data_IF_110180144761
#
_entry.id   IF_110180144761
#
_cell.length_a   1.000
_cell.length_b   1.000
_cell.length_c   1.000
_cell.angle_alpha   90.00
_cell.angle_beta   90.00
_cell.angle_gamma   90.00
#
_symmetry.space_group_name_H-M   'P 1'
#
loop_
_entity.id
_entity.type
_entity.pdbx_description
1 polymer ?
#
# COMPACT_ATOMS: atom_id res chain seq x y z
N UNK A 1 -1.89 -7.72 33.63
CA UNK A 1 -2.54 -6.11 32.83
C UNK A 1 -2.35 -4.73 33.63
N UNK A 2 -0.92 -4.24 33.49
CA UNK A 2 -0.40 -2.98 34.28
C UNK A 2 -0.45 -1.42 33.43
N UNK A 3 -0.06 -0.87 34.15
CA UNK A 3 0.26 0.31 33.01
C UNK A 3 1.79 0.49 33.00
N UNK A 4 1.81 1.12 31.02
CA UNK A 4 3.01 1.50 31.35
C UNK A 4 3.41 3.22 31.20
N UNK A 5 4.00 3.86 31.21
CA UNK A 5 4.14 5.02 32.15
C UNK A 5 5.21 5.87 31.26
N UNK A 6 4.97 6.40 30.38
CA UNK A 6 6.09 7.69 30.24
C UNK A 6 5.86 9.13 30.56
N UNK A 7 7.23 9.61 30.98
CA UNK A 7 7.13 10.90 31.63
C UNK A 7 8.43 11.39 31.08
N UNK A 8 8.79 13.13 31.33
CA UNK A 8 9.71 13.96 31.07
C UNK A 8 10.32 14.07 32.56
N UNK A 9 11.28 14.05 32.36
CA UNK A 9 12.12 14.10 33.99
C UNK A 9 13.42 14.52 33.69
N UNK A 10 13.70 15.49 34.00
CA UNK A 10 15.10 16.57 33.66
C UNK A 10 15.25 16.89 32.09
N UNK A 11 14.38 16.69 31.31
CA UNK A 11 14.61 16.43 30.02
C UNK A 11 15.00 15.26 29.60
N UNK A 12 14.67 14.37 30.34
CA UNK A 12 14.85 12.81 30.06
C UNK A 12 13.68 12.10 29.68
N UNK A 13 13.26 11.39 28.61
CA UNK A 13 12.20 10.52 28.70
C UNK A 13 12.12 9.04 29.58
N UNK A 14 11.73 9.13 30.26
CA UNK A 14 11.55 7.66 31.34
C UNK A 14 10.39 7.05 31.76
N UNK A 15 10.62 5.77 31.48
CA UNK A 15 9.63 4.54 31.35
C UNK A 15 9.43 3.82 32.32
N UNK A 16 8.38 3.65 33.13
CA UNK A 16 8.27 2.64 34.13
C UNK A 16 6.80 1.49 33.36
N UNK A 17 6.76 0.65 33.90
CA UNK A 17 5.94 -0.32 33.72
C UNK A 17 5.57 -1.02 35.26
N UNK A 18 4.08 -0.55 35.79
CA UNK A 18 3.47 -1.09 36.92
C UNK A 18 2.53 -2.23 36.90
N UNK A 19 2.35 -2.66 38.30
CA UNK A 19 1.27 -3.98 37.58
C UNK A 19 -0.29 -3.36 38.38
N UNK A 20 0.04 -2.05 38.74
CA UNK A 20 -1.31 -1.36 39.48
C UNK A 20 -1.81 -0.25 39.82
N UNK A 21 -2.42 0.71 39.46
CA UNK A 21 -2.54 2.08 39.91
C UNK A 21 -2.03 2.89 40.49
N UNK A 22 -1.84 1.94 41.81
CA UNK A 22 -1.67 2.54 43.52
C UNK A 22 0.03 2.74 43.12
N UNK A 23 0.80 2.02 42.61
CA UNK A 23 2.13 2.27 42.34
C UNK A 23 2.58 3.49 41.50
N UNK A 24 1.39 3.67 40.56
CA UNK A 24 1.67 5.03 40.00
C UNK A 24 2.37 5.85 41.02
N UNK A 25 1.78 6.06 42.13
CA UNK A 25 1.61 7.09 43.25
C UNK A 25 2.93 7.44 43.77
N UNK A 26 3.71 6.07 43.65
CA UNK A 26 5.26 5.85 44.33
C UNK A 26 6.22 6.24 43.33
N UNK A 27 6.08 6.65 42.25
CA UNK A 27 6.87 6.82 41.12
C UNK A 27 6.89 8.44 41.36
N UNK A 28 8.56 8.20 41.02
CA UNK A 28 9.36 9.41 40.61
C UNK A 28 9.10 10.76 39.53
N UNK A 29 8.73 11.91 39.51
CA UNK A 29 8.19 12.47 38.42
C UNK A 29 7.45 12.08 37.59
N UNK A 30 6.30 11.44 37.78
CA UNK A 30 5.23 10.74 37.36
C UNK A 30 4.14 11.83 37.65
N UNK A 31 3.42 12.56 36.83
CA UNK A 31 2.39 14.02 37.19
C UNK A 31 1.29 14.22 36.26
N UNK A 32 0.70 15.37 36.06
CA UNK A 32 0.06 15.62 35.04
C UNK A 32 0.01 15.45 33.34
N UNK A 33 1.49 15.60 33.22
CA UNK A 33 1.84 15.61 32.20
C UNK A 33 2.66 14.25 31.38
N UNK A 34 2.88 13.30 32.56
CA UNK A 34 2.85 12.05 31.74
C UNK A 34 1.77 11.28 31.33
N UNK A 35 2.38 10.45 30.25
CA UNK A 35 1.37 9.57 29.48
C UNK A 35 1.59 8.18 30.04
N UNK A 36 -0.03 7.31 30.51
CA UNK A 36 -0.20 6.25 31.08
C UNK A 36 -0.82 5.74 30.08
N UNK A 37 -0.57 4.14 29.87
CA UNK A 37 -0.69 3.46 28.80
C UNK A 37 -1.59 1.75 29.71
N UNK A 38 -2.66 1.50 29.43
CA UNK A 38 -2.62 0.12 29.97
C UNK A 38 -1.94 -1.20 29.52
N UNK A 39 -1.72 -1.86 29.35
CA UNK A 39 -0.57 -2.73 28.44
C UNK A 39 -0.51 -3.95 29.20
N UNK A 40 -0.87 -5.49 28.48
CA UNK A 40 -0.53 -6.25 29.17
C UNK A 40 0.90 -6.59 29.90
N UNK A 41 1.86 -6.09 29.03
CA UNK A 41 3.22 -5.99 28.90
C UNK A 41 4.03 -4.32 29.26
N UNK A 42 5.54 -4.82 29.57
CA UNK A 42 6.41 -3.17 29.79
C UNK A 42 6.33 -3.38 27.71
N UNK A 43 6.39 -1.79 27.26
CA UNK A 43 6.20 -1.45 26.16
C UNK A 43 7.77 -0.50 26.25
N UNK A 44 8.54 -0.52 25.84
CA UNK A 44 9.71 0.04 24.68
C UNK A 44 9.28 1.01 23.88
N UNK A 45 9.48 2.31 24.77
CA UNK A 45 9.84 3.66 23.94
C UNK A 45 11.02 3.62 23.37
N UNK A 46 10.69 4.39 22.05
CA UNK A 46 12.35 4.84 21.84
C UNK A 46 12.10 6.40 21.53
N UNK A 47 13.14 7.60 22.29
CA UNK A 47 12.79 8.87 21.76
C UNK A 47 13.63 9.00 20.80
N UNK A 48 13.02 9.80 19.94
CA UNK A 48 13.22 10.64 18.39
C UNK A 48 13.63 11.84 18.91
N UNK A 49 15.21 11.62 18.48
CA UNK A 49 16.36 12.81 19.31
C UNK A 49 15.83 13.85 17.97
N UNK A 50 15.29 13.87 16.72
CA UNK A 50 15.26 14.62 15.53
C UNK A 50 14.05 14.95 15.05
N UNK A 51 13.51 15.88 15.36
CA UNK A 51 12.08 16.24 15.22
C UNK A 51 11.49 16.27 13.34
N UNK A 52 12.94 17.00 12.88
CA UNK A 52 12.75 16.93 10.97
C UNK A 52 12.62 15.99 10.64
N UNK A 53 13.53 14.70 10.98
CA UNK A 53 13.38 13.63 10.75
C UNK A 53 12.00 12.82 10.87
N UNK A 54 11.51 13.30 11.81
CA UNK A 54 9.62 12.65 12.06
C UNK A 54 9.23 13.59 11.20
N UNK A 55 9.65 14.50 11.12
CA UNK A 55 8.34 15.55 9.99
C UNK A 55 8.56 15.58 8.50
N UNK A 56 9.82 14.51 8.10
CA UNK A 56 9.84 14.14 6.75
C UNK A 56 9.71 12.76 6.72
N UNK A 57 9.59 11.50 7.44
CA UNK A 57 8.98 10.64 7.94
C UNK A 57 7.22 10.13 8.35
N UNK A 58 6.85 11.10 8.76
CA UNK A 58 5.36 11.38 8.84
C UNK A 58 4.82 12.00 7.99
N UNK A 59 5.08 13.21 7.31
CA UNK A 59 4.62 14.19 6.59
C UNK A 59 4.64 13.75 5.17
N UNK A 60 5.92 13.08 5.09
CA UNK A 60 5.51 12.39 3.37
C UNK A 60 4.88 11.28 3.64
N UNK A 61 3.29 11.39 2.91
CA UNK A 61 2.54 10.67 3.02
C UNK A 61 2.60 10.14 1.75
N UNK A 62 2.62 8.28 2.86
CA UNK A 62 3.61 7.55 1.80
C UNK A 62 2.91 7.68 0.69
N UNK A 63 3.94 7.71 -0.82
CA UNK A 63 2.79 7.56 -2.28
C UNK A 63 2.11 6.82 -2.18
N UNK A 64 2.78 5.34 -2.14
CA UNK A 64 1.66 3.89 -1.72
C UNK A 64 0.48 4.22 -1.31
N UNK A 65 0.23 4.59 -0.19
CA UNK A 65 -0.98 5.03 0.76
C UNK A 65 -1.59 5.93 -0.40
N UNK A 66 -1.18 7.37 -0.23
CA UNK A 66 -1.94 8.47 -0.77
C UNK A 66 -2.64 7.43 -2.19
N UNK A 67 -1.74 7.17 -3.13
CA UNK A 67 -2.22 6.49 -4.33
C UNK A 67 -3.52 5.44 -3.89
N UNK A 68 -3.64 4.45 -2.95
CA UNK A 68 -4.73 3.95 -2.48
C UNK A 68 -5.45 4.19 -2.44
N UNK A 69 -5.29 5.45 -1.31
CA UNK A 69 -6.89 6.38 -1.02
C UNK A 69 -7.24 7.25 -2.48
N UNK A 70 -6.28 7.56 -3.17
CA UNK A 70 -6.77 7.66 -4.63
C UNK A 70 -7.69 7.10 -5.33
N UNK A 71 -6.88 5.78 -5.27
CA UNK A 71 -7.82 4.92 -6.28
C UNK A 71 -8.92 4.32 -5.37
N UNK A 72 -9.62 4.59 -4.00
CA UNK A 72 -10.52 4.22 -3.32
C UNK A 72 -11.60 5.50 -3.80
N UNK A 73 -10.96 6.56 -3.87
CA UNK A 73 -11.92 7.97 -4.58
C UNK A 73 -12.44 7.92 -5.77
N UNK A 74 -11.37 7.36 -6.78
CA UNK A 74 -11.64 6.91 -8.03
C UNK A 74 -12.86 6.39 -8.35
N UNK A 75 -12.61 5.17 -7.34
CA UNK A 75 -13.57 3.87 -7.60
C UNK A 75 -15.10 3.97 -7.02
N UNK A 76 -15.01 4.90 -6.28
CA UNK A 76 -16.16 5.81 -5.43
C UNK A 76 -16.95 6.50 -6.80
N UNK A 77 -16.56 7.35 -6.78
CA UNK A 77 -16.75 8.49 -8.10
C UNK A 77 -17.39 7.90 -9.30
N UNK A 78 -16.81 6.61 -9.63
CA UNK A 78 -17.32 6.07 -10.86
C UNK A 78 -18.41 4.47 -10.70
N UNK A 79 -18.72 4.38 -9.12
CA UNK A 79 -19.94 3.39 -8.78
C UNK A 79 -19.19 2.01 -8.59
N UNK A 80 -17.95 1.86 -8.29
CA UNK A 80 -17.15 0.81 -8.28
C UNK A 80 -17.15 0.32 -7.12
N UNK A 81 -17.37 -0.86 -6.63
CA UNK A 81 -17.14 -1.89 -5.52
C UNK A 81 -16.10 -2.25 -5.44
N UNK A 82 -15.33 -1.67 -4.45
CA UNK A 82 -13.86 -2.88 -4.18
C UNK A 82 -14.02 -3.06 -2.69
N UNK A 83 -13.29 -4.51 -2.70
CA UNK A 83 -12.72 -4.69 -0.93
C UNK A 83 -10.90 -4.87 -0.78
N UNK A 84 -10.86 -4.51 -0.22
CA UNK A 84 -9.18 -4.01 0.52
C UNK A 84 -8.45 -5.46 0.89
N UNK A 85 -7.96 -6.35 0.40
CA UNK A 85 -7.29 -7.57 0.22
C UNK A 85 -6.21 -7.20 2.00
N UNK A 86 -6.61 -8.28 3.20
CA UNK A 86 -6.08 -8.04 4.44
C UNK A 86 -4.47 -8.10 4.58
N UNK A 87 -3.83 -7.51 4.70
CA UNK A 87 -2.42 -7.54 4.70
C UNK A 87 -1.77 -8.01 5.21
N UNK A 88 -2.48 -8.74 6.60
CA UNK A 88 -1.71 -8.97 7.48
C UNK A 88 -0.80 -10.77 7.64
N UNK A 89 -0.06 -10.96 7.71
CA UNK A 89 0.64 -11.92 7.94
C UNK A 89 -0.56 -13.54 8.42
N UNK A 90 -1.34 -13.14 9.50
CA UNK A 90 -1.71 -14.54 9.36
C UNK A 90 -3.16 -14.56 8.49
N UNK A 91 -3.57 -13.63 8.02
CA UNK A 91 -4.36 -13.74 6.18
C UNK A 91 -4.19 -14.41 5.33
N UNK A 92 -1.94 -13.56 5.44
CA UNK A 92 -1.50 -14.64 4.26
C UNK A 92 -1.05 -15.56 4.02
N UNK A 93 -1.03 -16.93 5.15
CA UNK A 93 -1.24 -18.01 4.86
C UNK A 93 -2.13 -18.55 4.60
N UNK A 94 -3.14 -18.25 4.17
CA UNK A 94 -4.30 -18.34 3.75
C UNK A 94 -4.08 -18.72 2.36
N UNK A 95 -3.61 -18.00 2.18
CA UNK A 95 -2.73 -17.85 0.38
C UNK A 95 -1.92 -18.44 0.05
N UNK A 96 -1.09 -18.43 1.33
CA UNK A 96 -0.18 -19.38 1.13
C UNK A 96 -0.43 -20.94 0.56
N UNK A 97 -0.88 -21.43 1.94
CA UNK A 97 -1.87 -22.66 1.91
C UNK A 97 -2.04 -23.49 0.55
N UNK A 98 -3.37 -22.19 -0.22
CA UNK A 98 -3.49 -22.88 -1.17
C UNK A 98 -2.99 -22.52 -2.75
N UNK A 99 -1.74 -21.74 -2.57
CA UNK A 99 -0.57 -21.92 -3.43
C UNK A 99 0.14 -22.48 -3.73
N UNK A 100 0.54 -23.45 -1.84
CA UNK A 100 1.41 -24.35 -2.07
C UNK A 100 2.81 -23.89 -2.36
N UNK A 101 3.57 -24.36 -2.54
CA UNK A 101 4.97 -24.24 -3.16
C UNK A 101 5.19 -22.79 -3.85
N UNK A 102 3.92 -22.51 -4.88
CA UNK A 102 4.40 -21.60 -5.52
C UNK A 102 3.84 -19.89 -5.31
N UNK A 103 4.98 -19.48 -5.74
CA UNK A 103 5.22 -17.90 -4.79
C UNK A 103 4.45 -16.54 -5.24
N UNK A 104 3.66 -16.41 -4.58
CA UNK A 104 2.76 -15.36 -4.86
C UNK A 104 2.86 -14.03 -4.28
N UNK A 105 2.42 -12.88 -4.45
CA UNK A 105 2.08 -12.08 -4.26
C UNK A 105 0.56 -11.49 -4.13
N UNK A 106 -0.21 -11.16 -2.72
CA UNK A 106 -1.13 -10.48 -2.96
C UNK A 106 -1.69 -8.87 -3.33
N UNK A 107 -2.49 -8.58 -4.48
CA UNK A 107 -3.12 -7.49 -4.91
C UNK A 107 -3.70 -6.56 -3.55
N UNK A 108 -3.54 -5.31 -3.46
CA UNK A 108 -4.27 -4.50 -2.81
C UNK A 108 -5.60 -4.09 -2.81
N UNK A 109 -6.74 -4.65 -3.82
CA UNK A 109 -7.58 -4.19 -3.96
C UNK A 109 -8.51 -5.91 -5.20
N UNK A 110 -9.60 -5.95 -4.76
CA UNK A 110 -10.43 -6.99 -5.83
C UNK A 110 -11.94 -5.94 -6.12
N UNK A 111 -12.27 -6.41 -6.93
CA UNK A 111 -13.59 -5.27 -7.56
C UNK A 111 -14.48 -6.77 -7.20
N UNK A 112 -15.71 -5.71 -6.61
CA UNK A 112 -16.49 -7.06 -6.25
C UNK A 112 -17.77 -6.87 -7.19
N UNK A 113 -17.76 -8.62 -7.36
CA UNK A 113 -19.08 -9.15 -8.22
C UNK A 113 -17.71 -9.10 -9.83
N UNK A 114 -17.18 -9.07 -9.75
CA UNK A 114 -15.58 -9.10 -10.11
C UNK A 114 -14.74 -10.51 -10.31
N UNK A 115 -14.32 -10.93 -11.12
CA UNK A 115 -12.90 -11.42 -11.08
C UNK A 115 -11.91 -10.63 -11.13
N UNK A 116 -11.93 -9.58 -10.64
CA UNK A 116 -10.37 -8.59 -10.99
C UNK A 116 -10.05 -8.51 -9.63
N UNK A 117 -8.74 -8.46 -9.27
CA UNK A 117 -7.84 -7.83 -9.20
C UNK A 117 -7.00 -6.45 -9.04
N UNK A 118 -6.56 -5.95 -8.00
CA UNK A 118 -5.51 -4.66 -8.19
C UNK A 118 -4.66 -4.50 -7.62
N UNK A 119 -3.68 -4.40 -8.32
CA UNK A 119 -2.44 -3.66 -7.37
C UNK A 119 -2.31 -2.27 -7.69
N UNK A 120 -1.91 -1.48 -6.39
CA UNK A 120 -2.06 0.13 -6.85
C UNK A 120 -0.68 0.58 -6.25
N UNK A 121 -0.20 1.29 -7.28
CA UNK A 121 1.29 2.27 -7.75
C UNK A 121 1.46 3.70 -8.09
N UNK A 122 1.97 4.04 -6.80
CA UNK A 122 2.61 5.37 -6.97
C UNK A 122 4.10 5.49 -7.74
N UNK A 123 4.13 6.72 -8.76
CA UNK A 123 5.43 6.46 -9.27
C UNK A 123 5.83 7.49 -10.33
N UNK A 124 6.99 7.47 -10.02
CA UNK A 124 8.03 8.49 -10.90
C UNK A 124 8.19 8.18 -12.02
N UNK A 125 7.28 8.55 -13.17
CA UNK A 125 7.44 8.81 -14.91
C UNK A 125 8.99 8.39 -15.11
N UNK A 126 9.53 7.59 -15.40
CA UNK A 126 11.23 7.80 -15.91
C UNK A 126 11.17 8.03 -18.10
N UNK A 127 12.15 8.67 -17.88
CA UNK A 127 12.70 8.94 -19.54
C UNK A 127 13.26 7.71 -20.13
N UNK A 128 12.78 7.20 -21.33
CA UNK A 128 13.67 6.46 -21.89
C UNK A 128 13.70 6.66 -23.06
N UNK A 129 14.03 6.26 -24.11
CA UNK A 129 14.25 6.58 -25.67
C UNK A 129 13.07 8.03 -26.23
N UNK A 130 13.41 8.65 -26.02
CA UNK A 130 12.45 9.93 -25.56
C UNK A 130 10.64 10.03 -25.91
N UNK A 131 10.59 8.95 -24.90
CA UNK A 131 9.08 8.22 -24.45
C UNK A 131 9.16 8.51 -22.58
N UNK A 132 7.98 8.47 -22.07
CA UNK A 132 7.66 8.21 -20.53
C UNK A 132 7.89 6.83 -20.78
N UNK A 133 8.44 6.17 -19.60
CA UNK A 133 7.67 4.77 -19.20
C UNK A 133 7.54 4.69 -17.36
N UNK A 134 7.05 3.71 -17.55
CA UNK A 134 6.69 3.23 -16.16
C UNK A 134 7.40 1.47 -16.04
N UNK A 135 7.99 1.07 -14.73
CA UNK A 135 8.05 -0.14 -14.44
C UNK A 135 7.53 -1.38 -13.90
N UNK A 136 7.91 -2.75 -14.14
CA UNK A 136 7.30 -3.50 -12.80
C UNK A 136 8.72 -4.36 -12.46
N UNK A 137 9.06 -4.79 -11.64
CA UNK A 137 9.84 -5.89 -11.61
C UNK A 137 9.54 -7.27 -11.87
N UNK A 138 10.72 -7.96 -12.62
CA UNK A 138 10.14 -9.27 -13.33
C UNK A 138 9.96 -10.51 -12.27
N UNK A 139 10.64 -10.31 -10.57
CA UNK A 139 10.10 -11.01 -10.00
C UNK A 139 8.85 -10.61 -9.41
N UNK A 140 8.27 -9.26 -9.08
CA UNK A 140 6.99 -9.34 -8.51
C UNK A 140 6.33 -9.46 -9.26
N UNK A 141 6.33 -9.19 -11.25
CA UNK A 141 5.40 -9.47 -11.99
C UNK A 141 5.17 -11.15 -11.97
N UNK A 142 6.14 -11.73 -11.77
CA UNK A 142 6.11 -13.20 -11.34
C UNK A 142 5.30 -13.83 -10.63
N UNK A 143 5.26 -13.04 -9.13
CA UNK A 143 4.73 -13.80 -8.49
C UNK A 143 3.27 -12.59 -8.25
N UNK A 144 2.84 -11.54 -8.94
CA UNK A 144 1.48 -11.35 -9.39
C UNK A 144 0.66 -12.26 -10.46
N UNK A 145 1.41 -13.01 -11.44
CA UNK A 145 1.00 -13.60 -12.29
C UNK A 145 0.79 -15.02 -11.88
N UNK A 146 1.67 -15.52 -11.17
CA UNK A 146 1.04 -16.44 -9.99
C UNK A 146 -0.23 -16.58 -9.61
N UNK A 147 -0.51 -15.33 -8.91
CA UNK A 147 -1.59 -15.26 -8.02
C UNK A 147 -2.64 -15.74 -9.06
N UNK A 148 -2.80 -14.08 -10.55
CA UNK A 148 -3.51 -14.33 -11.08
C UNK A 148 -3.88 -16.17 -11.61
N UNK A 149 -2.75 -16.85 -12.12
CA UNK A 149 -3.10 -18.09 -12.40
C UNK A 149 -3.64 -18.71 -11.44
N UNK A 150 -3.24 -18.96 -10.19
CA UNK A 150 -3.86 -19.71 -8.97
C UNK A 150 -5.24 -19.54 -8.43
N UNK A 151 -5.32 -18.06 -8.35
CA UNK A 151 -7.26 -17.74 -7.66
C UNK A 151 -7.86 -17.69 -8.62
N UNK A 152 -7.80 -17.86 -10.31
CA UNK A 152 -8.74 -17.33 -11.70
C UNK A 152 -9.09 -16.04 -11.42
N UNK A 153 -8.43 -15.37 -11.13
CA UNK A 153 -8.41 -13.15 -10.68
C UNK A 153 -7.64 -12.78 -12.01
N UNK A 154 -8.23 -12.05 -13.01
CA UNK A 154 -7.44 -10.78 -13.81
C UNK A 154 -6.37 -9.99 -12.84
N UNK A 155 -5.55 -9.81 -12.90
CA UNK A 155 -4.97 -8.77 -11.84
C UNK A 155 -4.21 -7.62 -12.92
N UNK A 156 -4.70 -6.79 -12.41
CA UNK A 156 -3.93 -5.25 -13.40
C UNK A 156 -3.38 -4.68 -12.10
N UNK A 157 -2.50 -3.83 -12.48
CA UNK A 157 -1.39 -2.81 -12.21
C UNK A 157 -2.18 -1.27 -12.46
N UNK A 158 -2.41 -0.65 -11.30
CA UNK A 158 -3.15 0.55 -11.34
C UNK A 158 -1.97 1.75 -11.11
N UNK A 159 -1.49 2.66 -12.11
CA UNK A 159 -0.33 3.45 -11.69
C UNK A 159 -0.99 4.98 -11.53
N UNK A 160 -0.48 5.36 -10.39
CA UNK A 160 -0.38 6.85 -10.42
C UNK A 160 0.65 7.59 -10.57
N UNK A 161 0.61 8.60 -11.50
CA UNK A 161 2.03 10.04 -11.48
C UNK A 161 2.76 10.41 -10.01
N UNK A 162 3.89 10.29 -10.04
CA UNK A 162 4.49 11.39 -9.20
C UNK A 162 5.19 12.35 -9.21
N UNK A 163 4.99 13.83 -9.02
CA UNK A 163 5.76 15.17 -9.52
C UNK A 163 6.78 14.75 -9.33
N UNK A 164 7.72 15.82 -9.49
CA UNK A 164 8.93 15.99 -9.09
C UNK A 164 9.37 16.43 -7.70
N UNK A 165 8.04 16.75 -7.31
CA UNK A 165 8.42 16.71 -5.62
C UNK A 165 7.73 15.61 -4.55
N UNK A 166 7.70 14.51 -5.58
CA UNK A 166 7.04 13.11 -5.24
C UNK A 166 5.75 13.61 -4.60
N UNK A 167 4.80 14.60 -5.39
CA UNK A 167 3.17 14.84 -4.67
C UNK A 167 2.34 13.72 -5.61
N UNK A 168 1.61 12.93 -5.29
CA UNK A 168 0.49 12.13 -5.94
C UNK A 168 0.05 13.09 -6.79
N UNK A 169 -0.12 12.89 -8.06
CA UNK A 169 -1.29 13.29 -9.68
C UNK A 169 -2.33 12.71 -9.50
N UNK A 170 -3.63 13.29 -8.67
CA UNK A 170 -4.94 12.11 -8.66
C UNK A 170 -5.15 12.11 -9.88
N UNK A 171 -5.31 12.73 -11.29
CA UNK A 171 -5.80 12.41 -12.60
C UNK A 171 -5.20 11.92 -13.47
N UNK A 172 -4.31 11.29 -12.86
CA UNK A 172 -2.99 10.54 -13.70
C UNK A 172 -2.72 8.73 -13.52
N UNK A 173 -4.24 8.27 -13.12
CA UNK A 173 -4.80 6.80 -13.44
C UNK A 173 -4.64 6.30 -14.13
N UNK A 174 -3.16 5.29 -14.51
CA UNK A 174 -3.14 4.43 -15.76
C UNK A 174 -3.18 3.54 -15.43
N UNK A 175 -3.63 2.02 -16.40
CA UNK A 175 -3.81 0.61 -15.91
C UNK A 175 -2.90 -0.16 -16.79
N UNK A 176 -3.16 -0.95 -16.98
CA UNK A 176 -2.41 -2.52 -17.36
C UNK A 176 -2.49 -3.66 -16.88
N UNK A 177 -2.87 -4.89 -17.67
CA UNK A 177 -3.49 -6.03 -17.19
C UNK A 177 -1.93 -7.01 -17.16
N UNK A 178 -1.94 -7.51 -16.25
CA UNK A 178 -0.78 -8.85 -16.34
C UNK A 178 -0.83 -10.07 -17.38
N UNK A 179 -1.41 -10.03 -18.48
CA UNK A 179 -2.25 -10.71 -19.72
C UNK A 179 -1.37 -10.26 -20.54
N UNK A 180 -1.41 -8.84 -21.03
CA UNK A 180 -0.68 -7.51 -21.52
C UNK A 180 0.91 -7.67 -21.66
N UNK A 181 1.53 -7.37 -20.15
CA UNK A 181 2.86 -7.67 -19.84
C UNK A 181 3.08 -8.95 -20.18
N UNK A 182 2.48 -9.88 -19.98
CA UNK A 182 2.90 -11.60 -20.39
C UNK A 182 2.50 -11.96 -21.61
N UNK A 183 2.30 -10.98 -22.30
CA UNK A 183 2.07 -11.26 -24.07
C UNK A 183 3.98 -10.83 -24.68
N UNK A 184 4.36 -10.16 -23.81
CA UNK A 184 6.15 -10.16 -23.52
C UNK A 184 6.60 -8.86 -24.35
N UNK A 185 7.81 -8.90 -24.86
CA UNK A 185 8.07 -6.91 -25.36
C UNK A 185 7.09 -6.95 -26.50
N UNK A 186 6.87 -5.68 -27.08
CA UNK A 186 6.35 -5.21 -28.41
C UNK A 186 6.34 -3.93 -28.15
N UNK A 187 5.88 -2.89 -28.90
CA UNK A 187 6.00 -1.73 -29.07
C UNK A 187 5.85 -1.10 -28.40
N UNK A 188 5.31 -1.42 -27.60
CA UNK A 188 4.62 -0.65 -26.05
C UNK A 188 5.19 -0.72 -24.55
N UNK A 189 6.39 -2.26 -24.98
CA UNK A 189 6.57 -2.94 -23.74
C UNK A 189 7.67 -3.19 -23.79
N UNK A 190 8.86 -3.23 -23.06
CA UNK A 190 10.06 -3.23 -23.02
C UNK A 190 10.66 -4.10 -21.87
N UNK A 191 11.53 -5.65 -22.06
CA UNK A 191 11.59 -6.54 -21.08
C UNK A 191 13.16 -6.23 -20.86
N UNK A 192 13.70 -5.59 -20.53
CA UNK A 192 14.73 -5.00 -19.74
C UNK A 192 15.46 -6.86 -18.64
N UNK A 193 16.59 -7.07 -17.95
CA UNK A 193 17.33 -7.82 -17.19
C UNK A 193 16.56 -7.81 -16.09
N UNK A 194 15.63 -6.88 -15.14
CA UNK A 194 15.09 -6.97 -14.52
C UNK A 194 13.53 -6.68 -14.15
N UNK A 195 13.75 -6.20 -14.66
CA UNK A 195 12.20 -5.45 -15.05
C UNK A 195 11.49 -5.28 -16.30
N UNK A 196 9.96 -5.36 -16.54
CA UNK A 196 9.20 -5.01 -17.89
C UNK A 196 9.05 -3.38 -17.56
N UNK A 197 9.10 -2.61 -18.95
CA UNK A 197 9.41 -1.00 -18.63
C UNK A 197 7.82 -1.21 -19.90
N UNK A 198 7.44 -0.15 -19.83
CA UNK A 198 6.06 0.35 -21.03
C UNK A 198 5.94 1.49 -20.95
N UNK A 199 5.51 2.04 -22.10
CA UNK A 199 5.49 3.45 -22.57
C UNK A 199 3.96 3.43 -21.92
N UNK A 200 4.43 5.38 -20.63
CA UNK A 200 3.34 5.49 -20.03
C UNK A 200 1.91 5.48 -21.09
N UNK A 201 2.05 6.50 -21.91
CA UNK A 201 1.49 7.06 -22.64
C UNK A 201 0.48 5.71 -23.89
N UNK A 202 1.10 4.72 -23.35
CA UNK A 202 0.54 3.39 -24.08
C UNK A 202 -0.39 2.70 -23.33
N UNK A 203 -0.22 2.74 -21.86
CA UNK A 203 -1.24 2.27 -20.66
C UNK A 203 -2.50 3.11 -20.66
N UNK A 204 -3.68 1.79 -20.61
CA UNK A 204 -5.18 2.52 -20.77
C UNK A 204 -5.49 3.58 -19.80
N UNK A 205 -6.20 4.63 -19.83
CA UNK A 205 -6.65 5.20 -19.06
C UNK A 205 -7.56 4.63 -18.09
N UNK A 206 -7.32 4.67 -16.57
CA UNK A 206 -7.65 4.11 -15.84
C UNK A 206 -9.57 4.28 -15.71
N UNK A 207 -9.37 5.18 -15.54
CA UNK A 207 -10.73 5.51 -15.34
C UNK A 207 -11.54 5.16 -16.51
N UNK A 208 -11.36 5.08 -17.71
CA UNK A 208 -12.07 4.53 -18.89
C UNK A 208 -11.97 2.82 -18.67
N UNK A 209 -10.93 2.01 -17.93
CA UNK A 209 -10.69 0.99 -17.86
C UNK A 209 -12.18 0.32 -16.60
N UNK A 210 -11.83 1.35 -15.84
CA UNK A 210 -12.53 0.76 -14.39
C UNK A 210 -14.14 0.89 -14.71
N UNK A 211 -14.20 1.83 -15.85
CA UNK A 211 -16.02 1.93 -16.18
C UNK A 211 -16.25 0.81 -16.97
N UNK A 212 -15.43 0.06 -16.88
CA UNK A 212 -16.04 -1.78 -17.68
C UNK A 212 -16.33 -2.65 -16.72
N UNK A 213 -16.42 -1.93 -15.27
CA UNK A 213 -16.61 -2.91 -14.32
C UNK A 213 -17.61 -2.11 -13.31
N UNK A 214 -18.36 -1.32 -13.83
CA UNK A 214 -19.28 -0.35 -12.85
C UNK A 214 -20.29 -1.08 -12.97
N UNK A 215 -21.28 -0.94 -11.76
CA UNK A 215 -22.65 -2.40 -11.84
C UNK A 215 -23.63 -1.19 -12.55
N UNK A 216 -23.83 -1.85 -13.32
CA UNK A 216 -25.52 -1.11 -14.45
C UNK A 216 -26.65 -1.25 -13.44
N UNK A 217 -26.95 -0.35 -12.82
CA UNK A 217 -28.00 -0.58 -12.03
C UNK A 217 -28.97 -1.02 -13.11
N UNK A 218 -29.44 -2.34 -12.13
CA UNK A 218 -31.03 -2.74 -13.22
C UNK A 218 -31.68 -2.04 -13.50
N UNK A 219 -31.93 -1.48 -14.17
CA UNK A 219 -33.30 -0.86 -14.64
C UNK A 219 -34.69 -1.41 -14.15
N UNK A 220 -35.44 -1.21 -12.96
CA UNK A 220 -36.46 -1.88 -12.63
C UNK A 220 -37.86 -1.47 -13.30
#
# INVERSE_FOLDING_TARGET
>A
MGYSILSIIENQIVQYFVTSIDEVKSLYGVDSNSMVIEAENEIEYTQIKHHDELKDNLCQTFPGYLAEEAFVEDCLNNNIIIEKINQSKSNFIQYIKHAGKISIKRPDYIIVGEKVAIEVKARNIKFYNNRNVVGIDIRDFKKYKNFQDVFNMKVYFAFYELDSEYKLIKDSLKMISINEIAKGANDNIIKCATSYMMYYESLTPGIELLNNFRLTTAST
#
